data_IF_091532890974
#
_entry.id   IF_091532890974
#
_cell.length_a   1.000
_cell.length_b   1.000
_cell.length_c   1.000
_cell.angle_alpha   90.00
_cell.angle_beta   90.00
_cell.angle_gamma   90.00
#
_symmetry.space_group_name_H-M   'P 1'
#
loop_
_entity.id
_entity.type
_entity.pdbx_description
1 polymer ?
#
# COMPACT_ATOMS: atom_id res chain seq x y z
N UNK A 1 -15.13 -44.50 -27.56
CA UNK A 1 -15.03 -42.72 -27.15
C UNK A 1 -14.44 -42.10 -26.16
N UNK A 2 -13.17 -42.50 -25.51
CA UNK A 2 -12.71 -42.35 -24.90
C UNK A 2 -12.57 -40.97 -24.28
N UNK A 3 -13.08 -40.59 -22.95
CA UNK A 3 -12.99 -38.89 -22.75
C UNK A 3 -11.81 -38.91 -21.87
N UNK A 4 -10.94 -38.37 -22.73
CA UNK A 4 -9.11 -38.03 -22.34
C UNK A 4 -9.71 -36.59 -21.06
N UNK A 5 -9.60 -37.09 -19.69
CA UNK A 5 -9.32 -36.04 -19.06
C UNK A 5 -8.35 -35.43 -18.86
N UNK A 6 -8.28 -34.58 -19.26
CA UNK A 6 -7.15 -33.31 -19.50
C UNK A 6 -7.07 -32.97 -17.67
N UNK A 7 -5.74 -33.72 -17.45
CA UNK A 7 -5.38 -33.55 -16.57
C UNK A 7 -5.04 -31.86 -15.92
N UNK A 8 -5.34 -31.43 -15.29
CA UNK A 8 -5.43 -29.51 -15.32
C UNK A 8 -3.91 -29.47 -14.28
N UNK A 9 -3.04 -28.39 -14.60
CA UNK A 9 -1.69 -28.21 -14.21
C UNK A 9 -2.10 -28.20 -12.63
N UNK A 10 -1.22 -28.01 -11.52
CA UNK A 10 -1.54 -27.89 -10.21
C UNK A 10 -1.71 -26.16 -10.00
N UNK A 11 -0.99 -25.57 -10.90
CA UNK A 11 -0.99 -24.17 -11.32
C UNK A 11 -2.47 -23.52 -11.75
N UNK A 12 -3.51 -24.68 -12.41
CA UNK A 12 -4.58 -24.26 -12.68
C UNK A 12 -6.02 -24.75 -11.84
N UNK A 13 -5.55 -25.56 -10.93
CA UNK A 13 -6.14 -26.32 -9.71
C UNK A 13 -6.13 -25.13 -8.66
N UNK A 14 -4.87 -24.62 -8.33
CA UNK A 14 -5.07 -22.72 -7.21
C UNK A 14 -5.67 -22.18 -7.99
N UNK A 15 -5.64 -21.72 -9.58
CA UNK A 15 -6.63 -20.88 -9.66
C UNK A 15 -7.88 -20.90 -9.51
N UNK A 16 -8.47 -22.32 -9.91
CA UNK A 16 -9.51 -22.96 -9.68
C UNK A 16 -10.32 -22.51 -8.26
N UNK A 17 -9.69 -22.69 -7.35
CA UNK A 17 -9.77 -22.71 -6.22
C UNK A 17 -9.70 -21.28 -5.11
N UNK A 18 -8.95 -20.43 -5.72
CA UNK A 18 -8.56 -18.82 -5.74
C UNK A 18 -9.96 -18.17 -6.06
N UNK A 19 -10.45 -18.71 -7.27
CA UNK A 19 -11.60 -18.36 -7.97
C UNK A 19 -12.98 -18.06 -7.19
N UNK A 20 -13.17 -19.59 -6.38
CA UNK A 20 -13.80 -20.45 -5.75
C UNK A 20 -14.33 -19.73 -4.21
N UNK A 21 -12.99 -19.12 -3.88
CA UNK A 21 -12.80 -19.44 -2.22
C UNK A 21 -12.37 -17.84 -2.42
N UNK A 22 -12.17 -17.19 -2.89
CA UNK A 22 -11.77 -15.55 -2.75
C UNK A 22 -12.14 -14.83 -4.08
N UNK A 23 -12.96 -14.63 -4.44
CA UNK A 23 -13.53 -14.19 -5.13
C UNK A 23 -13.40 -12.69 -4.87
N UNK A 24 -13.47 -11.45 -6.09
CA UNK A 24 -13.13 -10.02 -6.08
C UNK A 24 -11.83 -9.74 -4.65
N UNK A 25 -11.01 -10.77 -4.78
CA UNK A 25 -9.87 -10.40 -3.62
C UNK A 25 -8.86 -11.11 -4.49
N UNK A 26 -8.54 -11.42 -5.87
CA UNK A 26 -7.76 -11.72 -6.76
C UNK A 26 -7.07 -10.85 -7.41
N UNK A 27 -5.53 -10.28 -7.36
CA UNK A 27 -4.93 -9.12 -8.44
C UNK A 27 -4.05 -10.48 -9.02
N UNK A 28 -3.88 -9.71 -10.01
CA UNK A 28 -3.20 -10.27 -11.57
C UNK A 28 -1.66 -9.62 -11.31
N UNK A 29 -0.74 -10.41 -10.66
CA UNK A 29 0.13 -10.06 -10.50
C UNK A 29 1.39 -9.11 -11.33
N UNK A 30 1.25 -9.85 -12.44
CA UNK A 30 1.45 -9.41 -13.79
C UNK A 30 1.17 -8.17 -14.68
N UNK A 31 -0.44 -7.81 -14.28
CA UNK A 31 -0.35 -6.91 -14.47
C UNK A 31 0.35 -5.33 -14.01
N UNK A 32 0.62 -5.71 -12.93
CA UNK A 32 1.79 -4.45 -11.59
C UNK A 32 2.68 -3.95 -12.07
N UNK A 33 3.25 -5.10 -13.01
CA UNK A 33 5.07 -4.79 -13.77
C UNK A 33 4.68 -3.88 -14.75
N UNK A 34 3.62 -4.47 -15.87
CA UNK A 34 2.81 -3.51 -17.01
C UNK A 34 2.76 -2.02 -16.65
N UNK A 35 2.46 -1.55 -15.43
CA UNK A 35 1.88 -0.32 -14.95
C UNK A 35 2.76 0.23 -14.11
N UNK A 36 4.21 -0.40 -13.78
CA UNK A 36 4.76 0.27 -12.57
C UNK A 36 6.01 0.80 -13.55
N UNK A 37 5.81 0.31 -14.84
CA UNK A 37 7.01 1.31 -15.63
C UNK A 37 6.61 2.89 -15.61
N UNK A 38 7.05 3.69 -15.02
CA UNK A 38 6.97 5.06 -14.93
C UNK A 38 6.28 5.89 -13.79
N UNK A 39 5.27 4.81 -12.62
CA UNK A 39 4.97 5.84 -11.62
C UNK A 39 5.86 5.50 -10.61
N UNK A 40 5.96 6.08 -9.39
CA UNK A 40 6.76 5.73 -8.18
C UNK A 40 5.97 5.39 -7.39
N UNK A 41 4.88 4.59 -7.56
CA UNK A 41 3.82 4.22 -6.85
C UNK A 41 4.36 2.87 -6.09
N UNK A 42 3.02 2.68 -4.74
CA UNK A 42 3.80 1.79 -3.94
C UNK A 42 3.15 0.39 -4.65
N UNK A 43 3.73 -1.10 -4.77
CA UNK A 43 3.05 -2.29 -5.52
C UNK A 43 0.89 -2.21 -4.94
N UNK A 44 1.05 -2.56 -3.75
CA UNK A 44 0.19 -2.65 -3.11
C UNK A 44 -0.97 -1.20 -3.45
N UNK A 45 -0.60 0.32 -3.76
CA UNK A 45 -1.46 0.99 -4.48
C UNK A 45 -2.21 0.70 -5.70
N UNK A 46 -1.43 -0.37 -6.10
CA UNK A 46 -1.40 -0.18 -8.28
C UNK A 46 -2.41 -1.68 -7.92
N UNK A 47 -1.91 -2.82 -6.65
CA UNK A 47 -2.77 -3.69 -6.77
C UNK A 47 -4.22 -3.28 -6.27
N UNK A 48 -4.83 -2.60 -5.26
CA UNK A 48 -6.32 -1.97 -5.09
C UNK A 48 -6.93 -1.16 -5.88
N UNK A 49 -6.07 -0.54 -7.15
CA UNK A 49 -6.55 0.16 -8.23
C UNK A 49 -7.02 -1.29 -9.04
N UNK A 50 -6.00 -2.44 -9.41
CA UNK A 50 -6.18 -3.44 -10.33
C UNK A 50 -7.38 -4.29 -9.65
N UNK A 51 -7.81 -4.48 -8.69
CA UNK A 51 -8.43 -5.10 -8.03
C UNK A 51 -9.87 -4.75 -7.79
N UNK A 52 -10.14 -3.38 -8.34
CA UNK A 52 -10.85 -2.36 -8.82
C UNK A 52 -11.23 -2.70 -10.34
N UNK A 53 -10.45 -2.71 -11.15
CA UNK A 53 -10.98 -2.52 -12.40
C UNK A 53 -10.48 -3.79 -12.91
N UNK A 54 -9.81 -4.29 -12.96
CA UNK A 54 -9.17 -5.84 -13.28
C UNK A 54 -9.53 -7.31 -12.98
N UNK A 55 -10.46 -6.80 -12.16
CA UNK A 55 -10.97 -8.30 -11.81
C UNK A 55 -11.68 -9.61 -12.33
N UNK A 56 -11.90 -9.09 -13.87
CA UNK A 56 -12.80 -10.12 -14.86
C UNK A 56 -11.51 -10.82 -15.45
N UNK A 57 -11.84 -12.15 -15.85
CA UNK A 57 -11.32 -13.26 -16.36
C UNK A 57 -11.37 -12.24 -18.28
N UNK A 58 -12.30 -11.72 -18.72
CA UNK A 58 -11.81 -11.32 -19.99
C UNK A 58 -10.71 -10.36 -20.34
N UNK A 59 -10.22 -10.34 -21.38
CA UNK A 59 -8.63 -10.16 -21.46
C UNK A 59 -8.78 -8.70 -22.11
N UNK A 60 -10.13 -8.66 -22.88
CA UNK A 60 -10.59 -7.00 -23.31
C UNK A 60 -11.24 -6.10 -22.40
N UNK A 61 -11.37 -6.82 -21.10
CA UNK A 61 -12.10 -6.02 -20.03
C UNK A 61 -11.11 -5.78 -19.22
N UNK A 62 -10.09 -6.60 -18.93
CA UNK A 62 -8.86 -6.44 -18.50
C UNK A 62 -8.28 -5.41 -19.12
N UNK A 63 -7.68 -5.35 -20.50
CA UNK A 63 -6.98 -4.19 -20.87
C UNK A 63 -7.78 -2.92 -20.85
N UNK A 64 -8.65 -2.95 -21.38
CA UNK A 64 -9.92 -1.70 -20.36
C UNK A 64 -9.54 -1.01 -18.84
N UNK A 65 -9.57 -1.64 -18.18
CA UNK A 65 -9.44 -1.73 -17.01
C UNK A 65 -8.14 -1.30 -16.54
N UNK A 66 -6.59 -1.65 -17.75
CA UNK A 66 -5.58 -1.18 -16.67
C UNK A 66 -5.25 -0.15 -17.59
N UNK A 67 -5.82 0.71 -18.97
CA UNK A 67 -5.66 2.01 -19.44
C UNK A 67 -6.42 2.41 -18.09
N UNK A 68 -7.42 2.80 -17.80
CA UNK A 68 -8.47 3.09 -17.17
C UNK A 68 -7.24 3.30 -15.67
N UNK A 69 -6.67 2.31 -15.10
CA UNK A 69 -5.76 2.27 -13.89
C UNK A 69 -4.47 3.35 -14.40
N UNK A 70 -3.78 3.45 -15.49
CA UNK A 70 -3.04 4.05 -16.30
C UNK A 70 -3.53 5.45 -16.15
N UNK A 71 -4.41 5.93 -16.68
CA UNK A 71 -5.63 6.92 -16.41
C UNK A 71 -5.53 7.83 -15.16
N UNK A 72 -6.28 6.62 -14.32
CA UNK A 72 -6.50 7.46 -13.19
C UNK A 72 -4.98 7.47 -12.47
N UNK A 73 -3.76 6.88 -12.12
CA UNK A 73 -2.57 7.19 -11.94
C UNK A 73 -2.09 8.61 -12.37
N UNK A 74 -2.11 8.88 -13.98
CA UNK A 74 -1.86 9.95 -14.56
C UNK A 74 -2.13 11.37 -14.37
N UNK A 75 -3.62 10.89 -13.90
CA UNK A 75 -4.41 12.06 -13.38
C UNK A 75 -4.39 12.56 -12.12
N UNK A 76 -4.06 11.69 -11.06
CA UNK A 76 -4.64 11.90 -9.92
C UNK A 76 -3.27 11.68 -8.91
N UNK A 77 -2.61 10.65 -9.25
CA UNK A 77 -0.73 10.24 -8.48
C UNK A 77 -0.02 11.86 -8.95
N UNK A 78 0.03 12.33 -6.86
CA UNK A 78 0.92 13.61 -6.96
C UNK A 78 2.56 13.14 -6.90
N UNK A 79 2.69 13.49 -8.02
CA UNK A 79 4.50 13.57 -7.88
C UNK A 79 5.49 14.94 -6.89
N UNK A 80 6.19 14.91 -6.26
CA UNK A 80 6.64 16.32 -5.41
C UNK A 80 6.77 16.77 -6.34
N UNK A 81 7.84 16.70 -7.56
CA UNK A 81 7.56 17.57 -8.50
C UNK A 81 6.80 18.64 -9.30
N UNK A 82 5.38 18.44 -9.17
CA UNK A 82 4.07 18.02 -9.52
C UNK A 82 3.32 19.07 -8.90
N UNK A 83 3.80 19.47 -7.54
CA UNK A 83 2.42 19.66 -6.71
C UNK A 83 2.49 20.69 -6.80
N UNK A 84 2.95 21.96 -7.51
CA UNK A 84 2.68 23.01 -7.35
C UNK A 84 1.97 23.40 -9.08
N UNK A 85 1.62 22.05 -9.93
CA UNK A 85 1.29 22.26 -10.98
C UNK A 85 -0.60 21.89 -10.31
N UNK A 86 -0.71 20.56 -9.45
CA UNK A 86 -1.80 20.25 -9.29
C UNK A 86 -2.32 21.12 -7.91
N UNK A 87 -1.78 21.95 -7.74
CA UNK A 87 -2.43 23.24 -6.40
C UNK A 87 -3.22 23.88 -7.70
N UNK A 88 -2.51 24.14 -8.42
CA UNK A 88 -2.82 25.77 -9.67
C UNK A 88 -4.39 25.19 -10.85
N UNK A 89 -4.18 23.79 -10.56
CA UNK A 89 -5.41 22.98 -11.15
C UNK A 89 -6.96 22.91 -10.68
N UNK A 90 -6.47 23.18 -9.00
CA UNK A 90 -6.91 22.46 -7.67
C UNK A 90 -7.64 23.67 -7.97
N UNK A 91 -6.72 25.12 -7.92
CA UNK A 91 -7.39 26.60 -7.87
C UNK A 91 -8.62 26.93 -9.07
N UNK A 92 -7.97 26.48 -10.59
CA UNK A 92 -8.92 26.66 -11.55
C UNK A 92 -10.23 25.88 -11.18
N UNK A 93 -10.02 24.96 -11.02
CA UNK A 93 -11.06 23.88 -11.03
C UNK A 93 -12.21 23.78 -9.95
N UNK A 94 -11.93 24.24 -9.09
CA UNK A 94 -12.87 24.33 -7.59
C UNK A 94 -12.49 23.40 -7.37
N UNK A 95 -12.19 21.96 -7.29
CA UNK A 95 -12.04 20.10 -6.85
C UNK A 95 -11.09 19.92 -8.02
N UNK A 96 -10.49 18.79 -6.96
CA UNK A 96 -9.19 17.84 -7.59
C UNK A 96 -9.45 16.60 -6.37
N UNK A 97 -9.05 15.45 -7.40
CA UNK A 97 -9.25 14.36 -6.70
C UNK A 97 -7.30 14.05 -6.60
N UNK A 98 -6.64 13.81 -5.92
CA UNK A 98 -5.25 13.22 -5.87
C UNK A 98 -5.16 11.93 -5.21
N UNK A 99 -3.92 11.20 -5.37
CA UNK A 99 -3.66 9.94 -4.33
C UNK A 99 -2.32 9.89 -4.11
N UNK A 100 -2.43 10.49 -2.57
CA UNK A 100 -1.03 10.41 -1.89
C UNK A 100 -1.65 10.46 -0.67
N UNK A 101 -0.25 9.62 0.66
CA UNK A 101 0.25 9.74 1.53
C UNK A 101 -0.29 10.64 2.50
N UNK A 102 -1.15 10.59 3.43
CA UNK A 102 -1.54 11.13 4.70
C UNK A 102 -1.53 11.37 5.77
N UNK A 103 -1.07 11.75 6.85
CA UNK A 103 -1.16 11.64 7.95
C UNK A 103 -1.87 13.17 9.47
N UNK A 104 -2.63 12.95 9.75
CA UNK A 104 -3.68 13.47 10.55
C UNK A 104 -2.85 13.49 11.72
N UNK A 105 -3.32 15.19 12.34
CA UNK A 105 -3.19 15.23 13.46
C UNK A 105 -3.77 16.81 14.33
N UNK A 106 -4.30 15.90 15.44
CA UNK A 106 -5.19 16.50 16.23
C UNK A 106 -3.99 17.77 16.78
N UNK A 107 -4.54 19.45 16.34
CA UNK A 107 -4.74 20.60 16.32
C UNK A 107 -5.44 21.19 17.29
N UNK A 108 -4.26 21.03 19.10
CA UNK A 108 -5.39 21.64 20.52
C UNK A 108 -5.93 22.58 19.90
N UNK A 109 -4.91 23.42 19.44
CA UNK A 109 -5.35 25.08 19.83
C UNK A 109 -6.83 25.13 18.87
N UNK A 110 -6.74 24.45 17.82
CA UNK A 110 -8.27 25.05 16.89
C UNK A 110 -8.89 23.87 17.74
N UNK A 111 -9.03 23.15 18.01
CA UNK A 111 -9.60 21.36 18.52
C UNK A 111 -10.06 21.05 17.20
N UNK A 112 -9.51 20.77 16.18
CA UNK A 112 -9.80 20.19 15.21
C UNK A 112 -8.71 19.36 14.86
N UNK A 113 -9.10 17.96 13.48
CA UNK A 113 -8.17 17.69 13.12
C UNK A 113 -7.23 18.02 12.10
N UNK A 114 -6.20 17.80 11.07
CA UNK A 114 -5.56 18.80 10.24
C UNK A 114 -4.34 17.77 10.32
N UNK A 115 -4.90 17.60 8.52
CA UNK A 115 -3.61 16.40 7.48
C UNK A 115 -2.42 17.07 7.29
N UNK A 116 -2.01 16.09 6.50
CA UNK A 116 -0.61 16.95 5.94
C UNK A 116 -0.14 15.14 4.91
N UNK A 117 -0.50 16.45 3.76
CA UNK A 117 0.07 15.56 2.46
C UNK A 117 1.48 15.33 2.29
N UNK A 118 1.96 13.92 2.16
CA UNK A 118 3.33 14.04 2.10
C UNK A 118 3.98 14.33 0.69
N UNK A 119 3.16 14.21 -0.60
CA UNK A 119 3.30 14.43 -2.18
C UNK A 119 3.30 16.07 -2.13
N UNK A 120 2.38 16.16 -1.96
CA UNK A 120 1.62 17.51 -2.38
C UNK A 120 1.87 18.71 -1.33
N UNK A 121 2.93 18.17 -0.01
CA UNK A 121 3.19 19.29 0.46
C UNK A 121 2.82 20.37 1.42
N UNK A 122 1.13 19.43 1.21
CA UNK A 122 0.39 20.63 2.24
C UNK A 122 0.09 20.26 3.56
N UNK A 123 0.01 21.13 4.44
CA UNK A 123 0.02 21.34 6.34
C UNK A 123 -1.46 22.08 6.56
N UNK A 124 -1.68 21.13 7.81
CA UNK A 124 -3.05 22.16 8.51
C UNK A 124 -4.35 21.86 7.42
N UNK A 125 -4.42 21.09 6.75
CA UNK A 125 -5.62 20.84 6.06
C UNK A 125 -6.99 20.29 6.86
N UNK A 126 -7.60 21.08 6.85
CA UNK A 126 -9.02 20.44 8.21
C UNK A 126 -9.55 19.06 7.53
N UNK A 127 -9.32 18.41 8.42
CA UNK A 127 -10.38 16.87 7.92
C UNK A 127 -11.08 16.56 9.02
N UNK A 128 -12.63 15.80 8.45
CA UNK A 128 -13.73 15.30 9.60
C UNK A 128 -13.31 14.48 10.46
N UNK A 129 -14.01 14.54 12.15
CA UNK A 129 -13.35 14.22 12.61
C UNK A 129 -13.84 12.57 12.44
N UNK A 130 -14.87 12.20 11.61
CA UNK A 130 -15.30 10.41 11.84
C UNK A 130 -13.94 9.97 11.03
N UNK A 131 -13.37 10.63 9.83
CA UNK A 131 -11.87 9.69 9.20
C UNK A 131 -10.98 9.15 10.63
N UNK A 132 -10.29 10.17 11.47
CA UNK A 132 -9.43 9.29 12.28
C UNK A 132 -10.02 8.33 13.13
N UNK A 133 -11.35 9.04 13.75
CA UNK A 133 -12.10 7.76 14.01
C UNK A 133 -12.19 6.51 14.16
N UNK A 134 -12.88 6.63 12.09
CA UNK A 134 -12.86 5.49 11.62
C UNK A 134 -11.62 4.95 11.03
N UNK A 135 -10.44 5.20 10.85
CA UNK A 135 -8.90 4.88 10.49
C UNK A 135 -7.75 5.41 11.32
N UNK A 136 -7.36 4.93 12.53
CA UNK A 136 -7.03 4.99 13.26
C UNK A 136 -4.97 5.27 12.95
N UNK A 137 -4.95 4.29 11.87
CA UNK A 137 -3.97 5.03 11.20
C UNK A 137 -3.47 6.07 10.58
N UNK A 138 -4.43 6.54 10.36
CA UNK A 138 -4.27 8.33 9.88
C UNK A 138 -3.87 9.01 11.27
N UNK A 139 -3.53 8.27 12.24
CA UNK A 139 -2.62 9.57 13.61
C UNK A 139 -1.61 8.81 13.67
N UNK A 140 -1.20 7.55 12.98
CA UNK A 140 0.01 6.61 13.89
C UNK A 140 0.71 6.05 12.28
N UNK A 141 1.45 7.43 11.56
CA UNK A 141 2.69 7.08 10.59
C UNK A 141 1.65 7.19 9.46
N UNK A 142 0.32 7.25 9.34
CA UNK A 142 -0.26 7.81 7.51
C UNK A 142 -0.63 6.65 6.82
N UNK A 143 -1.52 7.00 5.75
CA UNK A 143 -1.86 6.03 4.83
C UNK A 143 -1.80 6.59 3.47
N UNK A 144 -2.26 5.93 2.18
CA UNK A 144 -2.37 6.09 0.96
C UNK A 144 -3.84 6.44 0.84
N UNK A 145 -4.21 7.25 0.03
CA UNK A 145 -5.66 7.26 0.13
C UNK A 145 -6.01 8.32 -1.27
N UNK A 146 -7.25 7.90 -2.08
CA UNK A 146 -7.59 8.27 -2.76
C UNK A 146 -8.62 9.89 -1.87
N UNK A 147 -7.86 11.07 -2.53
CA UNK A 147 -8.54 12.36 -1.84
C UNK A 147 -9.28 13.37 -2.77
N UNK A 148 -10.42 13.49 -2.38
CA UNK A 148 -11.02 14.58 -3.14
C UNK A 148 -10.72 15.90 -2.69
N UNK A 149 -9.94 16.88 -2.89
CA UNK A 149 -9.83 17.95 -2.69
C UNK A 149 -10.89 19.39 -3.33
N UNK A 150 -11.40 20.48 -2.66
CA UNK A 150 -11.75 21.65 -2.88
C UNK A 150 -11.00 22.19 -2.51
N UNK A 151 -11.35 23.24 -3.40
CA UNK A 151 -10.55 25.21 -3.44
C UNK A 151 -12.16 25.75 -3.06
N UNK A 152 -11.75 26.45 -2.08
CA UNK A 152 -13.12 27.65 -1.61
C UNK A 152 -12.16 28.83 -1.10
N UNK A 153 -12.07 29.79 -1.63
CA UNK A 153 -11.51 31.40 -1.31
C UNK A 153 -12.25 32.14 -0.94
N UNK A 154 -12.82 32.48 0.42
CA UNK A 154 -13.37 33.19 1.14
C UNK A 154 -12.48 34.43 1.60
N UNK A 155 -12.84 35.64 1.20
CA UNK A 155 -12.10 36.94 1.41
C UNK A 155 -11.74 37.20 2.70
N UNK A 156 -12.82 36.80 3.87
CA UNK A 156 -13.23 36.69 4.99
C UNK A 156 -12.51 35.80 5.92
N UNK A 157 -12.07 35.10 5.66
CA UNK A 157 -11.17 34.10 6.39
C UNK A 157 -9.50 34.27 6.34
N UNK A 158 -9.21 35.15 5.25
CA UNK A 158 -7.59 35.82 5.26
C UNK A 158 -6.99 35.23 6.46
N UNK A 159 -7.24 35.32 7.75
CA UNK A 159 -6.23 35.57 8.78
C UNK A 159 -6.26 33.86 9.77
N UNK A 160 -7.21 32.77 9.42
CA UNK A 160 -7.18 31.69 10.00
C UNK A 160 -7.70 30.70 9.31
N UNK A 161 -7.84 30.57 8.03
CA UNK A 161 -8.37 29.58 7.35
C UNK A 161 -7.44 28.83 5.78
N UNK A 162 -7.33 27.72 5.50
CA UNK A 162 -6.77 27.43 4.26
C UNK A 162 -8.17 27.29 3.43
N UNK A 163 -7.64 27.66 1.89
CA UNK A 163 -8.85 28.02 0.89
C UNK A 163 -8.96 26.39 0.18
N UNK A 164 -8.15 25.33 0.91
CA UNK A 164 -8.34 23.89 0.94
C UNK A 164 -9.01 23.19 1.94
N UNK A 165 -10.10 22.20 1.45
CA UNK A 165 -10.72 21.02 2.28
C UNK A 165 -10.81 19.89 2.23
N UNK A 166 -10.65 18.74 2.74
CA UNK A 166 -10.96 17.54 2.37
C UNK A 166 -12.15 17.21 1.65
N UNK A 167 -12.96 17.07 1.00
CA UNK A 167 -14.22 16.85 0.84
C UNK A 167 -14.47 15.41 0.87
N UNK A 168 -13.79 14.41 0.18
CA UNK A 168 -13.96 12.70 0.44
C UNK A 168 -12.33 12.32 0.84
N UNK A 169 -12.24 11.14 1.90
CA UNK A 169 -10.83 10.30 1.60
C UNK A 169 -11.42 9.09 1.70
N UNK A 170 -10.67 8.52 0.82
CA UNK A 170 -10.89 6.66 0.60
C UNK A 170 -9.59 6.34 0.64
N UNK A 171 -9.71 5.51 1.94
CA UNK A 171 -8.15 4.47 1.98
C UNK A 171 -8.14 4.06 0.58
N UNK A 172 -6.82 3.79 0.50
CA UNK A 172 -6.26 2.74 -0.49
C UNK A 172 -5.66 1.78 0.50
N UNK A 173 -5.70 1.46 1.46
CA UNK A 173 -5.73 0.08 2.62
C UNK A 173 -6.73 0.03 3.26
N UNK A 174 -6.95 -1.56 3.12
CA UNK A 174 -8.23 -2.23 3.13
C UNK A 174 -8.07 -2.20 5.14
N UNK A 175 -9.04 -1.16 5.45
CA UNK A 175 -8.98 -1.04 7.35
C UNK A 175 -9.59 -2.06 7.73
N UNK A 176 -10.18 -3.02 7.21
CA UNK A 176 -11.13 -4.46 7.41
C UNK A 176 -10.08 -6.00 6.84
N UNK A 177 -10.01 -6.31 7.40
CA UNK A 177 -9.16 -7.81 7.35
C UNK A 177 -10.18 -9.03 7.86
N UNK A 178 -11.16 -9.71 7.07
CA UNK A 178 -11.85 -10.86 7.21
C UNK A 178 -11.24 -11.94 7.56
N UNK A 179 -11.12 -12.07 8.94
CA UNK A 179 -9.81 -13.40 8.98
C UNK A 179 -10.58 -14.84 9.06
N UNK A 180 -12.42 -14.65 9.00
CA UNK A 180 -12.68 -15.93 9.29
C UNK A 180 -13.00 -16.20 8.14
N UNK A 181 -13.08 -15.28 6.82
CA UNK A 181 -13.50 -15.44 5.24
C UNK A 181 -11.86 -16.05 5.17
N UNK A 182 -10.61 -15.30 5.30
CA UNK A 182 -9.79 -16.02 5.04
C UNK A 182 -8.76 -17.44 5.63
N UNK A 183 -9.43 -17.82 6.85
CA UNK A 183 -9.43 -19.51 7.57
C UNK A 183 -9.71 -20.20 6.75
N UNK A 184 -11.54 -19.92 6.65
CA UNK A 184 -12.62 -20.70 5.39
C UNK A 184 -12.35 -20.85 4.57
N UNK A 185 -11.23 -19.97 3.70
CA UNK A 185 -10.72 -20.19 2.29
C UNK A 185 -9.73 -20.90 2.41
N UNK A 186 -8.51 -20.76 3.18
CA UNK A 186 -7.17 -21.54 3.90
C UNK A 186 -7.84 -23.11 3.54
N UNK A 187 -8.77 -23.80 4.24
CA UNK A 187 -9.54 -24.86 4.26
C UNK A 187 -9.28 -25.92 2.72
N UNK A 188 -9.19 -25.17 1.98
CA UNK A 188 -9.75 -25.85 0.51
C UNK A 188 -8.29 -25.50 -0.14
N UNK A 189 -7.42 -25.61 0.72
CA UNK A 189 -5.57 -25.80 0.19
C UNK A 189 -4.99 -26.78 0.32
N UNK A 190 -4.11 -27.51 0.09
CA UNK A 190 -3.34 -28.36 0.67
C UNK A 190 -2.28 -27.17 1.48
N UNK A 191 -1.14 -27.61 2.30
CA UNK A 191 -0.26 -27.36 2.31
C UNK A 191 0.87 -26.40 1.29
N UNK A 192 1.00 -27.46 0.42
CA UNK A 192 1.94 -27.30 -0.63
C UNK A 192 1.02 -26.00 -1.35
N UNK A 193 0.05 -26.26 -1.50
CA UNK A 193 -0.43 -24.88 -2.37
C UNK A 193 -0.54 -23.84 -1.67
N UNK A 194 -1.55 -23.53 -0.50
CA UNK A 194 -1.30 -22.67 0.53
C UNK A 194 0.41 -21.77 0.09
N UNK A 195 1.00 -22.74 0.51
CA UNK A 195 2.67 -21.91 0.27
C UNK A 195 3.21 -21.11 -0.94
N UNK A 196 2.51 -21.98 -2.04
CA UNK A 196 2.79 -21.59 -3.22
C UNK A 196 1.41 -20.08 -3.47
N UNK A 197 0.48 -19.88 -3.16
CA UNK A 197 -0.37 -18.89 -3.05
C UNK A 197 0.33 -18.06 -2.40
N UNK A 198 0.81 -18.20 -1.07
CA UNK A 198 1.74 -17.11 -0.43
C UNK A 198 2.50 -16.52 -0.99
N UNK A 199 3.59 -17.73 -1.60
CA UNK A 199 4.37 -16.84 -2.78
C UNK A 199 4.29 -16.17 -3.79
N UNK A 200 3.00 -16.45 -4.61
CA UNK A 200 2.66 -15.95 -5.52
C UNK A 200 1.70 -14.36 -4.87
N UNK A 201 1.47 -14.32 -3.74
CA UNK A 201 1.20 -12.71 -3.18
C UNK A 201 2.04 -11.65 -2.83
N UNK A 202 3.07 -12.13 -2.71
CA UNK A 202 4.35 -11.45 -3.16
C UNK A 202 4.94 -11.02 -4.52
N UNK A 203 4.75 -11.84 -5.48
CA UNK A 203 5.44 -11.62 -6.49
C UNK A 203 6.06 -12.52 -7.18
N UNK A 204 6.52 -13.42 -6.00
CA UNK A 204 7.40 -14.66 -6.46
C UNK A 204 6.37 -15.59 -7.96
N UNK A 205 7.49 -16.14 -8.19
CA UNK A 205 6.93 -17.71 -8.98
C UNK A 205 7.57 -18.80 -8.37
N UNK A 206 6.48 -19.62 -7.51
CA UNK A 206 6.87 -20.70 -6.88
C UNK A 206 7.03 -22.18 -7.57
N UNK A 207 6.68 -22.24 -9.42
CA UNK A 207 7.18 -23.70 -9.87
C UNK A 207 8.66 -23.44 -10.26
N UNK A 208 9.50 -22.18 -10.43
CA UNK A 208 10.65 -22.30 -10.16
C UNK A 208 11.86 -22.80 -9.45
N UNK A 209 10.97 -22.69 -7.75
CA UNK A 209 11.88 -23.01 -6.53
C UNK A 209 11.56 -24.55 -6.15
N UNK A 210 13.10 -24.76 -5.23
CA UNK A 210 12.84 -25.83 -4.41
C UNK A 210 12.08 -25.58 -3.40
N UNK A 211 11.46 -27.05 -2.66
CA UNK A 211 11.11 -26.79 -1.38
C UNK A 211 11.32 -26.10 -0.36
N UNK A 212 12.86 -26.36 -0.13
CA UNK A 212 13.90 -25.45 0.55
C UNK A 212 13.43 -23.92 0.61
N UNK A 213 14.36 -23.36 -0.71
CA UNK A 213 13.85 -22.05 -1.15
C UNK A 213 12.27 -21.54 -1.35
N UNK A 214 11.55 -22.24 -1.24
CA UNK A 214 10.16 -22.04 -0.61
C UNK A 214 10.25 -21.58 0.68
N UNK A 215 10.49 -22.17 1.81
CA UNK A 215 10.67 -22.30 3.34
C UNK A 215 11.41 -21.21 3.72
N UNK A 216 12.39 -20.62 3.17
CA UNK A 216 13.32 -19.73 2.91
C UNK A 216 12.61 -18.79 2.57
N UNK A 217 11.81 -18.07 1.37
CA UNK A 217 11.16 -17.29 1.05
C UNK A 217 10.34 -16.67 2.03
N UNK A 218 9.27 -17.69 2.30
CA UNK A 218 8.13 -17.76 3.57
C UNK A 218 9.12 -17.03 5.02
N UNK A 219 10.20 -17.78 5.28
CA UNK A 219 10.77 -17.21 6.62
C UNK A 219 11.02 -15.55 6.75
N UNK A 220 11.15 -15.20 5.43
CA UNK A 220 11.63 -13.58 5.15
C UNK A 220 10.61 -13.22 5.73
N UNK A 221 9.07 -13.69 5.48
CA UNK A 221 7.64 -12.98 5.59
C UNK A 221 7.48 -12.55 7.29
N UNK A 222 8.06 -13.90 8.42
CA UNK A 222 7.67 -13.56 9.48
C UNK A 222 7.74 -12.62 10.35
N UNK A 223 8.62 -11.58 10.05
CA UNK A 223 8.66 -10.21 10.50
C UNK A 223 7.49 -9.37 10.23
N UNK A 224 6.58 -9.68 9.48
CA UNK A 224 5.48 -8.71 9.07
C UNK A 224 4.18 -9.19 9.41
N UNK A 225 4.00 -10.92 10.36
CA UNK A 225 3.34 -11.23 11.17
C UNK A 225 3.40 -11.63 12.58
N UNK A 226 4.90 -11.74 12.92
CA UNK A 226 4.92 -11.89 14.16
C UNK A 226 5.25 -10.72 15.00
N UNK A 227 4.51 -10.64 16.51
CA UNK A 227 5.14 -9.68 17.71
C UNK A 227 6.80 -9.96 17.76
N UNK A 228 7.83 -8.68 17.61
CA UNK A 228 9.16 -8.84 18.76
C UNK A 228 10.12 -9.94 17.86
N UNK A 229 9.91 -10.13 16.37
CA UNK A 229 10.40 -11.02 15.76
C UNK A 229 11.55 -10.75 14.91
N UNK A 230 12.39 -10.64 15.08
CA UNK A 230 13.90 -9.91 14.21
C UNK A 230 14.61 -10.99 13.93
N UNK A 231 14.78 -10.43 12.35
CA UNK A 231 15.43 -11.22 11.22
C UNK A 231 16.23 -10.32 10.91
N UNK A 232 17.61 -11.04 10.58
CA UNK A 232 19.05 -10.86 10.12
C UNK A 232 19.23 -11.84 8.65
N UNK A 233 18.99 -11.04 7.41
CA UNK A 233 19.09 -11.67 6.39
C UNK A 233 20.64 -11.50 5.35
N UNK A 234 21.59 -12.52 5.37
CA UNK A 234 22.19 -12.08 4.48
C UNK A 234 22.35 -12.65 2.99
N UNK A 235 23.05 -12.38 2.59
CA UNK A 235 22.81 -12.75 0.96
C UNK A 235 23.09 -11.70 -0.44
N UNK A 236 23.40 -12.74 -1.36
CA UNK A 236 23.38 -11.89 -2.81
C UNK A 236 22.51 -10.51 -2.98
N UNK A 237 23.36 -9.47 -3.63
CA UNK A 237 22.08 -8.51 -4.29
C UNK A 237 21.19 -8.68 -5.38
N UNK A 238 19.87 -8.07 -5.48
CA UNK A 238 18.79 -8.60 -6.05
C UNK A 238 18.29 -9.88 -6.30
N UNK A 239 18.19 -10.46 -4.72
CA UNK A 239 17.14 -11.62 -4.09
C UNK A 239 16.01 -11.08 -3.88
N UNK A 240 15.75 -9.74 -4.07
CA UNK A 240 14.38 -9.29 -3.33
C UNK A 240 14.05 -8.93 -1.67
N UNK A 241 14.96 -9.03 -0.89
CA UNK A 241 14.96 -8.67 0.42
C UNK A 241 14.27 -7.13 0.92
N UNK A 242 14.96 -6.08 -0.21
CA UNK A 242 14.35 -4.93 0.33
C UNK A 242 12.80 -4.98 -0.30
N UNK A 243 12.45 -5.34 -1.44
CA UNK A 243 11.38 -5.02 -1.72
C UNK A 243 10.16 -5.92 -1.33
N UNK A 244 10.44 -6.89 -0.89
CA UNK A 244 9.51 -7.01 0.11
C UNK A 244 8.75 -6.18 1.24
N UNK A 245 9.94 -5.56 2.29
CA UNK A 245 9.50 -4.96 2.94
C UNK A 245 9.04 -2.63 2.05
N UNK A 246 9.29 -3.04 1.27
CA UNK A 246 9.41 -1.41 0.57
C UNK A 246 7.71 -1.93 -0.06
N UNK A 247 7.46 -2.57 -0.54
CA UNK A 247 6.33 -2.37 -1.53
C UNK A 247 5.26 -3.69 -1.24
N UNK A 248 5.37 -4.39 -0.74
CA UNK A 248 4.55 -5.71 -0.79
C UNK A 248 3.26 -5.12 0.72
N UNK A 249 4.03 -4.39 1.78
CA UNK A 249 2.72 -4.81 3.15
C UNK A 249 3.06 -2.95 3.26
N UNK A 250 1.86 -2.38 3.16
CA UNK A 250 1.67 -0.68 4.13
C UNK A 250 2.55 -0.40 5.21
N UNK A 251 2.15 -1.86 5.96
CA UNK A 251 2.63 -1.66 7.44
C UNK A 251 4.47 -1.68 7.96
N UNK A 252 5.17 -1.84 7.04
CA UNK A 252 6.24 -1.83 6.53
C UNK A 252 7.27 -0.52 6.49
N UNK A 253 8.15 -0.22 7.24
CA UNK A 253 8.86 0.72 6.44
C UNK A 253 10.80 0.72 6.26
N UNK A 254 11.20 0.81 4.83
CA UNK A 254 12.50 -0.21 4.82
C UNK A 254 13.22 1.53 4.97
N UNK A 255 14.65 1.42 5.98
CA UNK A 255 15.40 2.41 6.13
C UNK A 255 16.39 2.32 5.23
N UNK A 256 16.82 2.86 4.33
CA UNK A 256 18.34 3.00 3.73
C UNK A 256 19.30 3.83 4.20
N UNK A 257 20.24 3.16 3.89
CA UNK A 257 21.63 4.06 4.06
C UNK A 257 22.07 4.60 5.12
N UNK A 258 22.43 3.53 6.37
CA UNK A 258 22.77 3.10 7.19
C UNK A 258 22.97 4.22 8.29
N UNK A 259 22.46 5.57 8.43
CA UNK A 259 22.76 6.31 9.80
C UNK A 259 21.22 6.97 9.82
N UNK A 260 20.67 6.17 10.53
CA UNK A 260 19.46 6.30 11.70
C UNK A 260 19.87 6.71 13.40
N UNK A 261 19.42 7.94 13.26
CA UNK A 261 19.60 8.45 15.00
C UNK A 261 18.53 7.80 15.17
N UNK A 262 19.38 7.77 17.19
CA UNK A 262 17.99 7.03 17.84
C UNK A 262 17.13 7.86 18.25
N UNK A 263 16.77 9.14 18.50
CA UNK A 263 15.95 10.00 18.59
C UNK A 263 14.84 9.92 17.04
N UNK A 264 15.40 9.43 15.91
CA UNK A 264 14.69 8.97 14.68
C UNK A 264 14.01 7.58 14.83
N UNK A 265 14.55 6.68 15.39
CA UNK A 265 14.27 5.18 16.06
C UNK A 265 12.81 4.98 16.46
N UNK A 266 13.54 5.79 17.72
CA UNK A 266 12.66 5.55 18.74
C UNK A 266 11.99 6.78 19.49
N UNK A 267 12.52 7.64 19.94
CA UNK A 267 11.86 8.91 20.62
C UNK A 267 12.20 9.95 20.61
N UNK A 268 11.67 11.54 19.50
CA UNK A 268 12.71 12.62 19.25
C UNK A 268 12.22 13.52 20.55
N UNK A 269 13.38 13.74 21.54
CA UNK A 269 13.32 14.51 22.74
C UNK A 269 12.45 15.85 22.76
N UNK A 270 13.29 16.38 21.21
CA UNK A 270 13.17 17.71 21.04
C UNK A 270 11.76 18.03 20.26
N UNK A 271 11.10 17.32 19.58
CA UNK A 271 10.19 17.58 18.83
C UNK A 271 8.75 16.38 19.92
N UNK A 272 8.91 15.79 20.52
CA UNK A 272 7.88 15.22 21.91
C UNK A 272 7.44 13.82 20.70
N UNK A 273 7.58 13.53 19.77
CA UNK A 273 7.53 12.28 18.93
C UNK A 273 8.02 11.34 18.91
N UNK A 274 7.01 10.17 19.08
CA UNK A 274 7.35 8.45 18.80
C UNK A 274 8.11 8.48 17.41
N UNK A 275 9.29 7.78 17.37
CA UNK A 275 10.03 7.18 16.65
C UNK A 275 9.15 5.93 15.20
N UNK A 276 10.32 5.74 14.80
CA UNK A 276 9.61 4.57 13.48
C UNK A 276 8.93 3.44 14.23
N UNK A 277 10.08 3.17 14.91
CA UNK A 277 9.71 1.85 16.09
C UNK A 277 8.68 1.33 16.40
N UNK A 278 7.81 2.81 16.95
CA UNK A 278 6.43 2.96 17.59
C UNK A 278 5.69 2.95 16.68
N UNK A 279 5.93 3.41 15.63
CA UNK A 279 5.14 3.91 14.67
C UNK A 279 4.59 2.72 13.20
N UNK A 280 5.69 2.09 13.41
CA UNK A 280 5.56 0.83 12.05
C UNK A 280 5.41 -0.48 13.00
N UNK A 281 4.70 -1.18 12.36
CA UNK A 281 4.71 -2.76 12.63
C UNK A 281 6.16 -3.55 12.41
N UNK A 282 6.46 -3.59 11.35
CA UNK A 282 7.88 -3.77 10.90
C UNK A 282 8.90 -2.86 10.11
N UNK A 283 10.08 -2.60 11.23
CA UNK A 283 11.11 -1.55 10.83
C UNK A 283 11.98 -2.38 9.92
N UNK A 284 12.42 -2.55 8.53
CA UNK A 284 13.79 -2.85 7.92
C UNK A 284 14.71 -1.98 7.55
N UNK A 285 16.00 -2.56 7.92
CA UNK A 285 16.94 -1.84 7.43
C UNK A 285 17.43 -2.59 6.39
N UNK A 286 18.48 -1.65 5.11
CA UNK A 286 18.89 -2.09 4.48
C UNK A 286 19.90 -1.37 4.06
N UNK A 287 21.33 -2.20 3.82
CA UNK A 287 22.77 -1.80 3.47
C UNK A 287 23.54 -0.86 4.89
N UNK A 288 23.16 -2.02 5.83
CA UNK A 288 23.46 -1.50 7.75
C UNK A 288 25.70 -2.07 7.28
N UNK A 289 25.69 -2.53 6.53
CA UNK A 289 26.94 -2.41 6.43
C UNK A 289 28.24 -0.83 6.59
N UNK A 290 28.51 -1.31 8.26
CA UNK A 290 29.80 0.36 8.62
C UNK A 290 28.81 0.66 9.82
N UNK A 291 27.88 0.26 10.23
CA UNK A 291 27.68 1.13 11.86
C UNK A 291 28.69 -0.20 12.89
#
# INVERSE_FOLDING_TARGET
>A
MELTEVVKSSREIIKDKLRQHFDGKIVRKDLTKKIKEGANVPVYVLEFLLGQYCSSDDDGIIEQGVQKVKRILADNFVRPDEAQKILSMLRQSGSHTVIDKITVQLNIKKDCYEAEFSNLGLKGIPVDESYPTMYDRLLCGGIWCIIQLEYEYVEEDKKNGTPIQVLKLTPIQMPHIDIDMLKSGREAFSKEEWIDVLLRSIGMEPDVLSYREKWLLLARMIPLVENNFNLCELGPRSTGKSHLFKEISPNSILVSGGQTTVANLFYNMGRKTVGLVGLWDCVAFDEVAGI
#
